data_IF_178722012895
#
_entry.id   IF_178722012895
#
_cell.length_a   1.000
_cell.length_b   1.000
_cell.length_c   1.000
_cell.angle_alpha   90.00
_cell.angle_beta   90.00
_cell.angle_gamma   90.00
#
_symmetry.space_group_name_H-M   'P 1'
#
loop_
_entity.id
_entity.type
_entity.pdbx_description
1 polymer ?
#
# COMPACT_ATOMS: atom_id res chain seq x y z
N UNK A 1 -18.72 -20.96 18.94
CA UNK A 1 -17.07 -20.72 18.99
C UNK A 1 -16.69 -19.86 17.77
N UNK A 2 -16.52 -19.74 16.56
CA UNK A 2 -16.40 -19.10 15.20
C UNK A 2 -17.36 -17.57 15.54
N UNK A 3 -18.69 -17.49 15.72
CA UNK A 3 -19.49 -16.30 16.17
C UNK A 3 -18.71 -15.59 16.90
N UNK A 4 -18.07 -16.19 17.85
CA UNK A 4 -17.41 -15.49 18.98
C UNK A 4 -16.50 -14.96 18.73
N UNK A 5 -15.41 -15.50 18.00
CA UNK A 5 -14.33 -15.28 17.94
C UNK A 5 -14.52 -13.78 16.82
N UNK A 6 -15.66 -14.01 15.79
CA UNK A 6 -15.69 -13.12 14.90
C UNK A 6 -16.54 -11.68 15.74
N UNK A 7 -17.46 -12.20 16.35
CA UNK A 7 -17.82 -10.92 17.09
C UNK A 7 -17.06 -10.09 17.85
N UNK A 8 -16.11 -10.71 18.95
CA UNK A 8 -15.36 -10.09 20.06
C UNK A 8 -14.11 -9.03 18.52
N UNK A 9 -13.76 -9.62 17.65
CA UNK A 9 -12.40 -8.89 16.85
C UNK A 9 -13.37 -8.27 16.15
N UNK A 10 -14.67 -8.03 15.87
CA UNK A 10 -15.20 -7.12 15.37
C UNK A 10 -15.86 -5.99 16.20
N UNK A 11 -15.67 -6.58 17.49
CA UNK A 11 -16.25 -5.14 18.43
C UNK A 11 -15.11 -4.92 18.54
N UNK A 12 -14.28 -5.24 18.71
CA UNK A 12 -12.56 -4.87 19.05
C UNK A 12 -11.80 -3.71 18.21
N UNK A 13 -12.41 -4.09 16.68
CA UNK A 13 -12.14 -3.48 15.52
C UNK A 13 -13.08 -1.86 15.52
N UNK A 14 -14.31 -1.86 15.80
CA UNK A 14 -15.01 -0.87 16.06
C UNK A 14 -15.04 0.10 16.74
N UNK A 15 -14.17 -0.75 18.12
CA UNK A 15 -13.60 -0.15 18.89
C UNK A 15 -12.70 0.90 18.85
N UNK A 16 -11.65 0.52 18.03
CA UNK A 16 -10.73 0.70 17.72
C UNK A 16 -11.06 2.34 16.37
N UNK A 17 -12.01 2.37 15.91
CA UNK A 17 -12.99 3.28 14.99
C UNK A 17 -12.69 2.61 13.71
N UNK A 18 -12.77 1.11 13.33
CA UNK A 18 -12.98 0.36 11.80
C UNK A 18 -13.52 0.11 11.60
N UNK A 19 -14.60 0.30 10.59
CA UNK A 19 -15.93 -0.06 9.93
C UNK A 19 -15.24 -1.50 9.39
N UNK A 20 -16.45 -2.94 10.51
CA UNK A 20 -16.28 -3.87 10.29
C UNK A 20 -17.05 -4.52 8.63
N UNK A 21 -16.09 -4.85 7.92
CA UNK A 21 -17.34 -5.42 6.62
C UNK A 21 -17.85 -6.23 6.40
N UNK A 22 -19.08 -6.17 6.07
CA UNK A 22 -20.04 -7.52 5.90
C UNK A 22 -19.82 -8.58 5.35
N UNK A 23 -18.95 -9.41 5.39
CA UNK A 23 -18.79 -10.68 5.17
C UNK A 23 -19.70 -11.58 5.46
N UNK A 24 -19.49 -12.78 4.47
CA UNK A 24 -20.35 -14.02 4.72
C UNK A 24 -20.04 -14.81 5.53
N UNK A 25 -20.69 -15.57 6.46
CA UNK A 25 -20.54 -16.17 7.58
C UNK A 25 -19.41 -17.28 7.23
N UNK A 26 -18.17 -17.42 7.96
CA UNK A 26 -17.29 -18.34 7.92
C UNK A 26 -17.94 -19.72 8.19
N UNK A 27 -17.22 -20.47 7.29
CA UNK A 27 -18.29 -22.18 7.38
C UNK A 27 -17.23 -22.73 8.25
N UNK A 28 -15.78 -22.61 8.22
CA UNK A 28 -15.05 -22.78 9.33
C UNK A 28 -13.89 -22.07 9.58
N UNK A 29 -12.73 -22.60 11.01
CA UNK A 29 -12.05 -21.95 11.09
C UNK A 29 -10.95 -21.59 10.68
N UNK A 30 -10.65 -22.06 9.18
CA UNK A 30 -9.44 -21.79 8.60
C UNK A 30 -10.56 -20.32 7.50
N UNK A 31 -11.36 -20.32 7.19
CA UNK A 31 -11.90 -19.47 6.34
C UNK A 31 -12.42 -17.93 7.18
N UNK A 32 -12.67 -18.32 8.80
CA UNK A 32 -12.83 -17.53 9.64
C UNK A 32 -11.31 -16.56 9.68
N UNK A 33 -10.58 -17.65 9.78
CA UNK A 33 -8.71 -16.95 9.88
C UNK A 33 -8.49 -16.50 8.26
N UNK A 34 -8.74 -16.74 7.16
CA UNK A 34 -8.55 -15.89 5.90
C UNK A 34 -9.48 -14.63 6.19
N UNK A 35 -10.74 -14.46 6.39
CA UNK A 35 -11.58 -13.39 6.88
C UNK A 35 -10.75 -12.11 7.92
N UNK A 36 -10.82 -12.98 8.87
CA UNK A 36 -10.42 -12.18 10.04
C UNK A 36 -9.01 -11.19 9.60
N UNK A 37 -7.50 -12.40 9.15
CA UNK A 37 -6.84 -11.49 8.25
C UNK A 37 -6.97 -10.51 7.24
N UNK A 38 -7.76 -10.77 6.12
CA UNK A 38 -8.35 -9.47 5.28
C UNK A 38 -8.87 -8.41 6.40
N UNK A 39 -9.83 -8.36 6.99
CA UNK A 39 -10.08 -7.25 7.68
C UNK A 39 -9.30 -6.26 8.40
N UNK A 40 -8.18 -7.29 9.32
CA UNK A 40 -7.03 -6.85 9.73
C UNK A 40 -6.14 -5.40 8.85
N UNK A 41 -6.05 -6.26 7.43
CA UNK A 41 -5.48 -5.46 6.57
C UNK A 41 -6.19 -4.52 6.34
N UNK A 42 -7.96 -5.22 5.79
CA UNK A 42 -8.23 -3.34 5.87
C UNK A 42 -8.44 -2.19 6.74
N UNK A 43 -8.46 -2.77 8.06
CA UNK A 43 -8.76 -1.95 9.05
C UNK A 43 -6.97 -1.15 9.00
N UNK A 44 -6.07 -1.57 8.97
CA UNK A 44 -4.50 -1.02 8.72
C UNK A 44 -4.55 -0.36 7.76
N UNK A 45 -5.99 0.03 6.33
CA UNK A 45 -6.07 0.66 4.90
C UNK A 45 -4.45 0.04 3.97
N UNK A 46 -4.40 -1.03 4.03
CA UNK A 46 -3.60 -1.99 3.28
C UNK A 46 -5.19 -1.96 2.26
N UNK A 47 -4.36 -1.43 0.93
CA UNK A 47 -5.59 -2.27 -0.43
C UNK A 47 -5.60 -3.63 -0.46
N UNK A 48 -6.09 -4.29 -0.18
CA UNK A 48 -6.20 -5.90 -0.28
C UNK A 48 -7.76 -6.56 -0.92
N UNK A 49 -7.91 -6.69 -2.19
CA UNK A 49 -9.22 -6.49 -2.78
C UNK A 49 -9.93 -8.08 -1.95
N UNK A 50 -9.45 -9.43 -2.27
CA UNK A 50 -9.89 -10.26 -1.48
C UNK A 50 -9.42 -10.81 -0.49
N UNK A 51 -10.58 -11.44 0.67
CA UNK A 51 -10.53 -11.99 1.69
C UNK A 51 -9.37 -13.49 1.76
N UNK A 52 -8.71 -13.64 0.67
CA UNK A 52 -8.25 -15.34 0.74
C UNK A 52 -8.74 -16.31 0.00
N UNK A 53 -7.92 -17.93 -0.18
CA UNK A 53 -8.84 -18.29 0.09
C UNK A 53 -8.10 -20.08 0.61
N UNK A 54 -9.19 -21.12 1.03
CA UNK A 54 -8.97 -22.14 1.69
C UNK A 54 -8.63 -23.06 0.87
N UNK A 55 -7.33 -23.94 0.62
CA UNK A 55 -6.48 -24.73 -0.05
C UNK A 55 -7.41 -26.09 0.72
N UNK A 56 -8.28 -27.06 0.24
CA UNK A 56 -7.96 -28.56 1.07
C UNK A 56 -7.31 -29.07 0.76
N UNK A 57 -6.41 -29.48 1.98
CA UNK A 57 -5.68 -30.48 1.40
C UNK A 57 -6.51 -32.07 1.56
N UNK A 58 -5.51 -33.10 1.35
CA UNK A 58 -6.05 -34.77 1.41
C UNK A 58 -6.40 -34.89 2.75
N UNK A 59 -6.36 -34.11 4.48
CA UNK A 59 -5.83 -34.24 5.15
C UNK A 59 -7.03 -33.85 5.54
N UNK A 60 -7.89 -34.08 6.39
CA UNK A 60 -8.76 -32.76 7.60
C UNK A 60 -8.53 -32.15 8.30
N UNK A 61 -7.17 -32.26 8.43
CA UNK A 61 -6.09 -31.54 9.72
C UNK A 61 -5.43 -30.92 9.20
N UNK A 62 -5.66 -30.60 7.95
CA UNK A 62 -4.68 -29.57 7.44
C UNK A 62 -5.31 -28.67 6.18
N UNK A 63 -4.91 -27.54 6.56
CA UNK A 63 -5.86 -26.54 5.46
C UNK A 63 -4.34 -25.33 5.01
N UNK A 64 -4.39 -25.02 3.74
CA UNK A 64 -3.17 -24.55 3.19
C UNK A 64 -4.36 -22.97 2.76
N UNK A 65 -3.97 -21.99 3.42
CA UNK A 65 -4.40 -20.59 3.32
C UNK A 65 -4.32 -19.41 2.55
N UNK A 66 -4.53 -19.27 1.45
CA UNK A 66 -3.53 -18.20 0.65
C UNK A 66 -4.41 -16.95 0.95
N UNK A 67 -3.88 -15.91 1.64
CA UNK A 67 -3.75 -14.78 2.12
C UNK A 67 -3.10 -13.81 1.14
N UNK A 68 -4.04 -12.80 0.03
CA UNK A 68 -3.47 -11.66 -0.38
C UNK A 68 -2.90 -10.27 -0.01
N UNK A 69 -1.61 -10.02 -0.04
CA UNK A 69 -1.18 -9.32 0.57
C UNK A 69 0.05 -8.11 -0.99
N UNK A 70 0.59 -6.99 -0.03
CA UNK A 70 1.17 -6.73 -0.77
C UNK A 70 2.38 -7.37 -0.12
N UNK A 71 3.77 -7.01 -1.00
CA UNK A 71 5.17 -7.34 -0.68
C UNK A 71 6.00 -6.75 0.42
N UNK A 72 5.83 -5.58 0.30
CA UNK A 72 6.04 -4.77 1.27
C UNK A 72 5.64 -5.01 3.11
N UNK A 73 4.32 -5.66 2.74
CA UNK A 73 3.12 -5.76 4.11
C UNK A 73 3.59 -7.34 4.59
N UNK A 74 4.27 -8.09 3.96
CA UNK A 74 4.57 -9.82 3.64
C UNK A 74 4.95 -9.94 5.18
N UNK A 75 5.71 -9.39 6.39
CA UNK A 75 6.37 -9.89 7.15
C UNK A 75 5.19 -9.32 8.36
N UNK A 76 4.54 -7.93 8.09
CA UNK A 76 3.92 -7.48 9.33
C UNK A 76 2.44 -8.42 9.11
N UNK A 77 2.36 -8.99 8.00
CA UNK A 77 1.27 -10.00 7.99
C UNK A 77 1.47 -11.10 8.30
N UNK A 78 2.42 -11.87 8.34
CA UNK A 78 2.83 -13.51 9.18
C UNK A 78 2.84 -12.79 10.75
N UNK A 79 3.22 -11.85 10.96
CA UNK A 79 3.32 -11.27 12.72
C UNK A 79 1.65 -11.28 13.32
N UNK A 80 0.86 -11.10 12.12
CA UNK A 80 -0.47 -10.93 12.62
C UNK A 80 -1.53 -12.10 12.24
N UNK A 81 -1.03 -13.23 11.35
CA UNK A 81 -1.23 -14.54 11.24
C UNK A 81 -0.96 -15.17 12.64
N UNK A 82 0.09 -14.95 13.62
CA UNK A 82 0.80 -15.44 14.59
C UNK A 82 -0.30 -15.11 15.82
N UNK A 83 -0.05 -13.77 15.55
CA UNK A 83 -1.59 -12.91 16.72
C UNK A 83 -2.34 -13.92 16.65
N UNK A 84 -3.49 -13.97 15.23
CA UNK A 84 -4.40 -14.38 15.11
C UNK A 84 -4.59 -15.70 16.16
N UNK A 85 -3.70 -16.11 15.39
CA UNK A 85 -3.98 -17.76 16.07
C UNK A 85 -3.83 -17.99 17.11
N UNK A 86 -2.71 -17.24 17.93
CA UNK A 86 -2.81 -17.28 19.11
C UNK A 86 -4.32 -17.09 19.79
N UNK A 87 -4.96 -15.96 19.57
CA UNK A 87 -6.23 -15.48 19.82
C UNK A 87 -7.11 -16.50 19.59
N UNK A 88 -7.38 -17.04 18.37
CA UNK A 88 -7.94 -18.28 17.80
C UNK A 88 -7.80 -19.24 19.08
N UNK A 89 -6.74 -19.87 19.03
CA UNK A 89 -6.67 -21.19 20.04
C UNK A 89 -6.65 -20.62 21.73
N UNK A 90 -6.54 -19.64 22.09
CA UNK A 90 -6.99 -19.08 23.41
C UNK A 90 -8.82 -18.92 23.59
N UNK A 91 -9.76 -18.70 22.63
CA UNK A 91 -10.71 -19.22 22.22
C UNK A 91 -10.87 -20.65 22.71
N UNK A 92 -10.31 -21.53 21.32
CA UNK A 92 -10.50 -22.96 21.84
C UNK A 92 -10.34 -23.53 23.52
N UNK A 93 -9.29 -23.31 23.83
CA UNK A 93 -8.84 -23.78 25.04
C UNK A 93 -9.26 -23.33 26.31
N UNK A 94 -10.41 -22.23 26.22
CA UNK A 94 -11.57 -21.51 26.88
C UNK A 94 -10.80 -20.38 27.83
N UNK A 95 -9.37 -20.32 27.44
CA UNK A 95 -8.55 -19.52 27.62
C UNK A 95 -9.06 -17.78 27.78
N UNK A 96 -8.46 -16.65 28.49
CA UNK A 96 -8.34 -14.88 28.92
C UNK A 96 -8.28 -15.21 27.70
N UNK A 97 -8.93 -14.10 26.23
CA UNK A 97 -8.63 -13.87 25.26
C UNK A 97 -8.21 -12.54 25.29
N UNK A 98 -8.55 -11.63 26.69
CA UNK A 98 -7.68 -10.25 26.64
C UNK A 98 -6.58 -9.77 26.53
N UNK A 99 -5.51 -11.09 27.07
CA UNK A 99 -4.15 -10.69 26.50
C UNK A 99 -3.51 -10.44 25.32
N UNK A 100 -4.59 -10.95 24.42
CA UNK A 100 -4.24 -11.14 22.62
C UNK A 100 -5.22 -9.77 22.30
N UNK A 101 -6.45 -9.59 22.79
CA UNK A 101 -6.96 -8.57 22.70
C UNK A 101 -6.34 -7.02 22.49
N UNK A 102 -5.63 -6.86 23.78
CA UNK A 102 -5.10 -6.03 24.24
C UNK A 102 -3.73 -5.38 23.17
N UNK A 103 -3.47 -6.50 21.98
CA UNK A 103 -2.49 -6.12 21.58
C UNK A 103 -2.76 -5.74 19.97
N UNK A 104 -4.26 -5.67 19.83
CA UNK A 104 -4.64 -5.27 18.54
C UNK A 104 -4.33 -3.96 18.07
N UNK A 105 -3.75 -2.93 19.26
CA UNK A 105 -3.44 -1.59 18.10
C UNK A 105 -2.46 -1.79 17.69
N UNK A 106 -0.95 -2.51 18.70
CA UNK A 106 0.21 -2.74 18.00
C UNK A 106 -0.06 -3.70 16.33
N UNK A 107 -0.55 -4.28 16.38
CA UNK A 107 -0.98 -5.56 15.33
C UNK A 107 -1.37 -4.24 14.02
N UNK A 108 -2.27 -3.54 14.34
CA UNK A 108 -2.67 -2.88 13.29
C UNK A 108 -1.55 -1.50 13.10
N UNK A 109 -1.10 -0.86 13.90
CA UNK A 109 0.59 -0.18 13.65
C UNK A 109 1.23 -0.63 12.84
N UNK A 110 1.87 -2.13 13.26
CA UNK A 110 2.90 -2.95 12.22
C UNK A 110 2.49 -3.53 10.90
N UNK A 111 1.14 -3.45 10.96
CA UNK A 111 0.54 -3.39 9.32
C UNK A 111 0.32 -1.87 8.81
N UNK A 112 -0.05 -0.64 9.69
CA UNK A 112 0.37 0.38 9.06
C UNK A 112 1.28 0.65 8.77
N UNK A 113 2.32 0.12 9.19
CA UNK A 113 3.79 1.12 8.35
C UNK A 113 4.61 0.37 7.50
N UNK A 114 3.73 -0.99 7.17
CA UNK A 114 4.19 -1.70 6.28
C UNK A 114 3.35 -1.42 4.87
N UNK A 115 2.73 -0.47 4.83
CA UNK A 115 2.50 0.14 3.72
C UNK A 115 3.37 0.58 2.59
N UNK A 116 3.10 1.20 1.23
CA UNK A 116 4.04 0.97 0.48
C UNK A 116 4.13 2.39 0.67
N UNK A 117 5.48 2.87 0.72
CA UNK A 117 6.21 4.39 0.93
C UNK A 117 5.88 5.38 -0.02
N UNK A 118 5.69 4.87 -0.88
CA UNK A 118 5.19 5.86 -1.83
C UNK A 118 3.83 6.28 -1.72
N UNK A 119 3.72 7.58 -1.17
CA UNK A 119 1.99 8.26 -1.09
C UNK A 119 1.03 8.15 -2.21
N UNK A 120 1.55 8.31 -3.11
CA UNK A 120 1.05 8.45 -4.44
C UNK A 120 0.62 6.94 -5.15
N UNK A 121 1.22 5.56 -5.07
CA UNK A 121 0.94 4.27 -5.26
C UNK A 121 0.22 4.28 -4.02
N UNK A 122 0.22 4.32 -2.77
CA UNK A 122 -1.06 3.85 -2.37
C UNK A 122 -2.12 4.68 -2.05
N UNK A 123 -2.53 6.19 -2.50
CA UNK A 123 -3.60 6.36 -3.21
C UNK A 123 -4.27 5.64 -3.88
N UNK A 124 -3.48 6.02 -5.14
CA UNK A 124 -4.22 4.79 -6.28
C UNK A 124 -4.61 3.64 -6.10
N UNK A 125 -3.58 2.74 -5.25
CA UNK A 125 -4.02 1.80 -4.79
C UNK A 125 -5.57 1.77 -4.44
N UNK A 126 -5.67 2.83 -3.10
CA UNK A 126 -6.99 2.72 -2.60
C UNK A 126 -7.85 3.61 -3.01
N UNK A 127 -7.88 4.01 -4.39
CA UNK A 127 -9.04 4.59 -5.19
C UNK A 127 -9.09 3.23 -5.75
N UNK A 128 -8.10 2.42 -6.77
CA UNK A 128 -8.53 1.18 -7.61
C UNK A 128 -9.68 0.30 -6.47
N UNK A 129 -9.32 0.20 -5.35
CA UNK A 129 -9.66 -0.64 -4.42
C UNK A 129 -11.06 -0.41 -4.54
N UNK A 130 -11.69 1.21 -4.05
CA UNK A 130 -12.70 1.59 -4.00
C UNK A 130 -13.90 1.82 -5.47
N UNK A 131 -13.07 1.83 -6.12
CA UNK A 131 -13.62 1.69 -7.83
C UNK A 131 -13.73 0.62 -8.61
N UNK A 132 -13.34 -0.80 -7.41
CA UNK A 132 -13.57 -2.33 -7.52
C UNK A 132 -12.62 -2.91 -8.92
N UNK A 133 -11.07 -2.11 -8.93
CA UNK A 133 -10.60 -2.29 -10.15
C UNK A 133 -9.60 -3.30 -9.28
N UNK A 134 -9.47 -4.65 -10.08
CA UNK A 134 -8.64 -5.21 -9.76
C UNK A 134 -6.76 -5.02 -10.01
N UNK A 135 -5.97 -5.25 -9.03
CA UNK A 135 -4.45 -4.99 -9.37
C UNK A 135 -3.72 -6.19 -9.02
N UNK A 136 -2.66 -6.33 -9.45
CA UNK A 136 -1.71 -6.93 -9.01
C UNK A 136 -0.25 -6.33 -8.95
N UNK A 137 0.73 -6.69 -7.73
CA UNK A 137 1.75 -5.91 -7.46
C UNK A 137 2.85 -7.10 -8.21
N UNK A 138 3.91 -6.11 -9.52
CA UNK A 138 4.48 -6.48 -10.09
C UNK A 138 5.88 -6.89 -9.64
N UNK A 139 5.82 -5.77 -8.81
CA UNK A 139 7.58 -5.59 -8.39
C UNK A 139 6.97 -4.17 -7.17
N UNK A 140 7.62 -4.13 -6.18
CA UNK A 140 7.96 -3.28 -4.99
C UNK A 140 7.79 -1.74 -5.68
N UNK A 141 7.48 -1.66 -7.09
CA UNK A 141 6.90 0.07 -7.31
C UNK A 141 5.93 0.13 -8.29
N UNK A 142 6.10 -1.37 -9.17
CA UNK A 142 4.62 -1.24 -10.48
C UNK A 142 3.91 -2.43 -9.78
N UNK A 143 3.05 -1.76 -10.47
CA UNK A 143 1.31 -2.46 -10.31
C UNK A 143 0.70 -2.60 -12.15
N UNK A 144 -0.20 -3.67 -12.11
CA UNK A 144 -0.65 -3.86 -12.93
C UNK A 144 -2.11 -3.78 -12.47
N UNK A 145 -3.15 -2.63 -13.28
CA UNK A 145 -4.58 -2.46 -13.01
C UNK A 145 -5.68 -3.02 -14.18
N UNK A 146 -6.91 -4.09 -13.88
CA UNK A 146 -7.04 -4.48 -14.97
C UNK A 146 -6.39 -5.98 -15.59
N UNK A 147 -7.02 -6.31 -15.94
CA UNK A 147 -6.12 -7.51 -17.02
C UNK A 147 -6.18 -7.66 -18.82
N UNK A 148 -6.13 -7.96 -19.06
CA UNK A 148 -5.89 -8.56 -20.45
C UNK A 148 -6.04 -7.36 -21.24
N UNK A 149 -6.62 -6.93 -22.51
CA UNK A 149 -5.87 -5.60 -23.49
C UNK A 149 -6.65 -4.18 -22.30
N UNK A 150 -7.48 -4.27 -21.70
CA UNK A 150 -7.73 -3.46 -20.76
C UNK A 150 -6.81 -3.09 -19.51
N UNK A 151 -5.86 -3.58 -19.27
CA UNK A 151 -4.96 -3.74 -18.21
C UNK A 151 -4.13 -2.27 -18.65
N UNK A 152 -3.69 -1.84 -17.28
CA UNK A 152 -2.71 -0.46 -17.48
C UNK A 152 -1.56 -0.22 -16.38
N UNK A 153 -1.00 -0.22 -16.98
CA UNK A 153 0.93 -0.27 -15.74
C UNK A 153 1.43 0.94 -15.25
N UNK A 154 1.62 0.82 -13.98
CA UNK A 154 1.75 1.84 -13.28
C UNK A 154 3.36 1.57 -12.53
N UNK A 155 3.86 2.41 -12.49
CA UNK A 155 5.53 2.37 -12.26
C UNK A 155 5.68 3.94 -11.39
N UNK A 156 5.92 3.56 -9.78
CA UNK A 156 5.63 5.16 -9.50
C UNK A 156 4.54 6.18 -9.64
N UNK A 157 4.85 7.15 -10.47
CA UNK A 157 3.92 7.78 -11.10
C UNK A 157 3.23 7.98 -12.43
N UNK A 158 4.67 7.01 -12.93
CA UNK A 158 4.29 6.92 -14.39
C UNK A 158 3.82 5.70 -14.87
N UNK A 159 2.58 5.97 -16.05
CA UNK A 159 1.65 4.67 -16.87
C UNK A 159 2.28 4.40 -17.92
N UNK A 160 2.19 3.44 -18.46
CA UNK A 160 2.08 2.77 -19.81
C UNK A 160 2.24 3.74 -21.27
N UNK A 161 1.16 4.84 -20.27
CA UNK A 161 1.12 5.64 -21.86
C UNK A 161 2.56 7.35 -21.82
N UNK A 162 3.16 7.14 -20.21
CA UNK A 162 4.05 8.21 -20.09
C UNK A 162 5.55 7.85 -21.30
N UNK A 163 5.56 9.13 -21.93
CA UNK A 163 6.96 9.59 -22.46
C UNK A 163 7.61 8.92 -21.98
N UNK A 164 8.52 8.12 -22.24
CA UNK A 164 10.39 8.03 -22.07
C UNK A 164 10.74 9.45 -22.37
N UNK A 165 10.81 10.15 -23.01
CA UNK A 165 11.47 10.96 -23.14
C UNK A 165 10.94 12.57 -23.18
N UNK A 166 9.20 12.29 -22.63
CA UNK A 166 9.10 13.68 -22.10
C UNK A 166 9.44 13.43 -20.67
N UNK A 167 9.44 12.02 -20.32
CA UNK A 167 9.91 12.20 -18.32
C UNK A 167 11.19 12.77 -18.26
N UNK A 168 11.82 12.53 -19.04
CA UNK A 168 13.79 12.77 -19.41
C UNK A 168 13.42 14.21 -19.43
N UNK A 169 12.78 14.89 -20.22
CA UNK A 169 13.15 16.17 -20.23
C UNK A 169 12.47 17.12 -19.26
N UNK A 170 11.21 15.79 -18.45
CA UNK A 170 10.77 16.95 -17.23
C UNK A 170 11.87 16.82 -16.32
N UNK A 171 12.28 15.85 -15.86
CA UNK A 171 12.98 15.55 -14.83
C UNK A 171 14.65 16.42 -14.85
N UNK A 172 14.94 16.74 -15.77
CA UNK A 172 16.02 17.81 -15.57
C UNK A 172 15.68 19.44 -16.40
N UNK A 173 15.70 20.16 -14.89
CA UNK A 173 15.20 21.44 -14.57
C UNK A 173 15.64 22.61 -15.65
N UNK A 174 16.76 22.32 -15.68
CA UNK A 174 16.89 23.21 -17.16
C UNK A 174 16.09 22.65 -18.52
N UNK A 175 16.62 22.13 -18.87
CA UNK A 175 16.10 21.48 -20.28
C UNK A 175 14.93 21.72 -19.93
N UNK A 176 13.85 21.65 -19.00
CA UNK A 176 12.16 21.64 -19.14
C UNK A 176 11.82 23.40 -18.63
N UNK A 177 12.62 24.26 -18.40
CA UNK A 177 12.44 25.25 -18.09
C UNK A 177 12.65 25.91 -19.52
N UNK A 178 13.81 25.53 -20.61
CA UNK A 178 14.39 25.84 -21.55
C UNK A 178 13.42 25.55 -22.90
N UNK A 179 12.62 24.48 -22.64
CA UNK A 179 11.85 23.89 -23.39
C UNK A 179 10.05 24.85 -22.81
N UNK A 180 10.09 25.03 -22.35
CA UNK A 180 8.61 26.28 -22.04
C UNK A 180 9.03 27.41 -22.39
N UNK A 181 10.48 28.02 -21.98
CA UNK A 181 10.82 29.39 -22.60
C UNK A 181 10.46 29.41 -24.27
N UNK A 182 10.95 28.07 -25.31
CA UNK A 182 10.72 28.32 -26.36
C UNK A 182 9.39 28.04 -26.80
N UNK A 183 8.77 27.63 -26.22
CA UNK A 183 6.91 27.91 -26.44
C UNK A 183 6.41 29.16 -26.09
N UNK A 184 6.91 29.99 -25.23
CA UNK A 184 6.54 31.56 -25.10
C UNK A 184 5.89 31.45 -23.54
N UNK A 185 5.82 30.49 -23.07
CA UNK A 185 5.81 30.10 -21.23
C UNK A 185 6.54 30.86 -20.54
N UNK A 186 6.41 31.86 -19.89
CA UNK A 186 7.21 32.59 -18.51
C UNK A 186 7.55 31.71 -17.77
N UNK A 187 9.23 31.32 -18.02
CA UNK A 187 9.90 30.98 -16.83
C UNK A 187 10.92 31.69 -15.97
N UNK A 188 11.17 31.77 -15.11
CA UNK A 188 12.59 32.65 -14.33
C UNK A 188 13.78 32.18 -15.13
N UNK A 189 14.64 33.41 -14.97
CA UNK A 189 15.81 33.38 -15.73
C UNK A 189 16.74 32.09 -14.67
N UNK A 190 17.68 31.42 -15.38
CA UNK A 190 18.30 30.53 -14.65
C UNK A 190 19.62 30.04 -15.96
N UNK A 191 20.83 29.67 -14.94
CA UNK A 191 22.01 29.84 -15.91
C UNK A 191 22.23 27.87 -15.59
N UNK A 192 22.76 27.15 -16.56
CA UNK A 192 23.31 25.54 -15.95
C UNK A 192 24.93 26.55 -15.49
N UNK A 193 25.77 25.55 -14.17
CA UNK A 193 26.01 26.20 -14.21
C UNK A 193 27.19 24.57 -13.85
N UNK A 194 28.38 24.59 -14.10
CA UNK A 194 28.95 23.44 -13.46
C UNK A 194 30.46 23.58 -11.99
N UNK A 195 30.23 24.68 -12.33
CA UNK A 195 31.66 25.39 -11.42
C UNK A 195 31.47 26.57 -10.78
N UNK A 196 32.24 25.88 -9.22
CA UNK A 196 31.99 27.77 -8.03
C UNK A 196 31.93 28.93 -8.83
N UNK A 197 32.75 29.09 -9.21
CA UNK A 197 33.31 30.55 -10.26
C UNK A 197 32.32 30.58 -10.76
N UNK A 198 31.79 29.76 -11.85
CA UNK A 198 30.61 30.14 -12.40
C UNK A 198 29.02 30.55 -12.20
N UNK A 199 29.43 29.61 -10.76
CA UNK A 199 27.80 29.81 -10.21
C UNK A 199 27.66 31.05 -9.35
N UNK A 200 28.81 31.63 -8.62
CA UNK A 200 29.18 33.26 -8.19
C UNK A 200 28.69 33.92 -9.37
N UNK A 201 29.46 34.11 -10.51
CA UNK A 201 29.31 35.32 -11.80
C UNK A 201 27.41 35.14 -12.15
N UNK A 202 27.22 33.83 -12.34
CA UNK A 202 25.63 33.62 -12.60
C UNK A 202 24.32 34.45 -11.58
N UNK A 203 25.22 34.21 -10.35
CA UNK A 203 24.02 34.56 -9.18
C UNK A 203 24.07 36.24 -9.16
N UNK A 204 25.37 36.81 -9.69
CA UNK A 204 25.83 38.36 -9.71
C UNK A 204 24.86 39.06 -10.91
N UNK A 205 25.01 38.54 -12.07
CA UNK A 205 24.16 38.40 -13.11
C UNK A 205 22.82 38.79 -13.07
N UNK A 206 21.93 37.50 -12.31
CA UNK A 206 20.73 37.18 -12.45
C UNK A 206 20.60 38.04 -10.54
N UNK A 207 21.17 38.83 -10.08
CA UNK A 207 20.81 39.44 -9.10
C UNK A 207 20.06 38.80 -7.45
N UNK A 208 20.54 38.67 -6.65
CA UNK A 208 20.21 38.37 -4.95
C UNK A 208 18.57 38.60 -4.99
N UNK A 209 17.69 37.56 -4.58
CA UNK A 209 18.13 36.21 -3.90
C UNK A 209 17.99 35.11 -5.10
N UNK A 210 18.79 34.53 -5.18
CA UNK A 210 18.90 33.18 -5.83
C UNK A 210 18.63 31.76 -5.67
N UNK A 211 18.26 31.09 -6.12
CA UNK A 211 18.15 29.85 -5.64
C UNK A 211 18.89 28.64 -6.55
N UNK A 212 19.91 27.83 -6.06
CA UNK A 212 20.81 26.75 -6.18
C UNK A 212 19.72 25.44 -6.63
N UNK A 213 19.91 24.85 -7.50
CA UNK A 213 18.81 23.13 -7.57
C UNK A 213 20.17 22.40 -7.89
N UNK A 214 20.30 21.26 -7.36
CA UNK A 214 21.03 20.16 -7.95
C UNK A 214 20.18 19.15 -9.01
#
# INVERSE_FOLDING_TARGET
LLQRIDAALKERLLAEGHSARKETAASNSFSLFAQALHSLQQAANLPVHESGRVLKTHTDLMAVVLIPTLNASMHALKSAASWLAGLMNAFLMQQDPEPWLSRLPDTLAKLRHSRPTQSNINLLLQAALKMNIPFIEISSSTYQFGFAAQSRWLLSSFTDSTSAISSSLARNKFQAASLMQRAGIPVPEHYLVHQENAALKAAQQLGFPVVVKL
#
